data_IF_492452089863
#
_entry.id   IF_492452089863
#
_cell.length_a   1.000
_cell.length_b   1.000
_cell.length_c   1.000
_cell.angle_alpha   90.00
_cell.angle_beta   90.00
_cell.angle_gamma   90.00
#
_symmetry.space_group_name_H-M   'P 1'
#
loop_
_entity.id
_entity.type
_entity.pdbx_description
1 polymer ?
#
# COMPACT_ATOMS: atom_id res chain seq x y z
N UNK A 1 45.18 56.41 -37.82
CA UNK A 1 45.11 56.67 -39.25
C UNK A 1 45.31 54.92 -40.39
N UNK A 2 44.43 54.98 -41.38
CA UNK A 2 44.28 53.94 -42.50
C UNK A 2 45.08 53.13 -42.79
N UNK A 3 45.17 52.08 -42.98
CA UNK A 3 45.00 51.42 -44.27
C UNK A 3 44.86 49.95 -44.36
N UNK A 4 44.04 49.73 -45.57
CA UNK A 4 43.45 48.21 -46.29
C UNK A 4 44.70 47.42 -47.29
N UNK A 5 44.07 46.62 -47.26
CA UNK A 5 44.48 45.45 -48.84
C UNK A 5 44.77 44.10 -48.45
N UNK A 6 43.91 43.18 -48.91
CA UNK A 6 43.55 42.54 -49.67
C UNK A 6 44.30 41.81 -50.46
N UNK A 7 44.67 40.43 -50.71
CA UNK A 7 44.00 39.31 -51.57
C UNK A 7 43.53 38.45 -51.67
N UNK A 8 42.87 38.16 -53.18
CA UNK A 8 42.02 37.12 -53.25
C UNK A 8 42.54 36.40 -54.05
N UNK A 9 42.29 35.20 -54.25
CA UNK A 9 42.00 33.90 -55.37
C UNK A 9 41.05 33.34 -55.59
N UNK A 10 39.83 33.81 -56.56
CA UNK A 10 38.91 33.24 -57.44
C UNK A 10 39.68 31.40 -57.80
N UNK A 11 39.09 30.57 -57.52
CA UNK A 11 37.92 29.88 -58.53
C UNK A 11 38.13 28.62 -58.79
N UNK A 12 37.28 27.69 -60.02
CA UNK A 12 35.84 27.83 -59.84
C UNK A 12 35.23 26.64 -59.95
N UNK A 13 33.57 26.30 -59.51
CA UNK A 13 32.50 25.95 -60.49
C UNK A 13 32.43 24.17 -59.64
N UNK A 14 31.27 23.79 -59.29
CA UNK A 14 29.70 24.68 -60.03
C UNK A 14 28.95 23.11 -58.51
N UNK A 15 27.28 23.93 -58.77
CA UNK A 15 26.22 23.50 -58.59
C UNK A 15 26.24 22.32 -57.56
N UNK A 16 25.24 22.78 -56.81
CA UNK A 16 24.28 21.54 -55.51
C UNK A 16 23.28 22.45 -55.14
N UNK A 17 22.01 23.26 -54.77
CA UNK A 17 21.05 23.78 -54.29
C UNK A 17 20.55 22.84 -53.63
N UNK A 18 20.38 23.41 -51.78
CA UNK A 18 19.57 22.71 -51.01
C UNK A 18 19.34 23.49 -49.65
N UNK A 19 18.27 23.89 -49.52
CA UNK A 19 17.38 25.23 -48.92
C UNK A 19 17.73 24.39 -47.18
N UNK A 20 18.66 25.06 -46.44
CA UNK A 20 18.64 24.78 -45.20
C UNK A 20 17.13 26.07 -44.84
N UNK A 21 16.10 25.03 -44.59
CA UNK A 21 14.99 25.68 -43.59
C UNK A 21 15.60 25.82 -41.96
N UNK A 22 15.73 27.29 -41.56
CA UNK A 22 15.90 27.88 -40.11
C UNK A 22 15.10 27.06 -39.42
N UNK A 23 15.36 25.95 -38.46
CA UNK A 23 14.13 25.66 -37.90
C UNK A 23 14.75 25.99 -36.05
N UNK A 24 13.91 26.33 -35.21
CA UNK A 24 13.86 27.02 -33.88
C UNK A 24 15.01 26.34 -33.29
N UNK A 25 15.95 26.86 -31.93
CA UNK A 25 16.76 26.30 -31.70
C UNK A 25 16.03 25.53 -30.32
N UNK A 26 16.69 24.18 -29.70
CA UNK A 26 15.75 23.57 -29.21
C UNK A 26 15.56 23.71 -27.92
N UNK A 27 14.24 24.17 -27.48
CA UNK A 27 13.70 24.63 -26.08
C UNK A 27 14.65 24.17 -24.83
N UNK A 28 16.05 24.33 -24.46
CA UNK A 28 16.29 24.35 -23.22
C UNK A 28 16.05 23.27 -22.01
N UNK A 29 17.44 22.29 -22.13
CA UNK A 29 17.02 21.15 -21.22
C UNK A 29 17.97 21.91 -19.66
N UNK A 30 17.32 22.63 -19.41
CA UNK A 30 17.46 22.94 -17.93
C UNK A 30 16.90 22.22 -16.64
N UNK A 31 18.14 21.89 -16.25
CA UNK A 31 18.14 21.40 -15.04
C UNK A 31 17.12 22.22 -14.06
N UNK A 32 16.13 21.72 -13.71
CA UNK A 32 15.01 22.01 -12.79
C UNK A 32 15.63 22.60 -11.70
N UNK A 33 14.65 24.07 -11.59
CA UNK A 33 15.21 24.88 -10.54
C UNK A 33 14.80 24.16 -9.22
N UNK A 34 15.95 24.46 -8.11
CA UNK A 34 16.23 24.55 -6.99
C UNK A 34 14.33 23.89 -6.37
N UNK A 35 13.43 25.01 -6.69
CA UNK A 35 12.48 24.86 -6.09
C UNK A 35 11.45 24.20 -6.67
N UNK A 36 11.55 23.81 -8.01
CA UNK A 36 10.65 22.63 -8.83
C UNK A 36 11.01 21.35 -8.71
N UNK A 37 12.31 21.07 -8.12
CA UNK A 37 13.04 19.98 -7.48
C UNK A 37 12.38 19.41 -5.93
N UNK A 38 12.18 20.82 -5.05
CA UNK A 38 11.30 20.78 -3.75
C UNK A 38 9.85 20.36 -3.96
N UNK A 39 9.12 21.01 -4.88
CA UNK A 39 8.13 20.81 -5.30
C UNK A 39 7.30 19.56 -5.81
N UNK A 40 8.68 18.60 -6.30
CA UNK A 40 8.22 17.42 -6.57
C UNK A 40 8.74 16.67 -5.98
N UNK A 41 9.73 17.02 -4.55
CA UNK A 41 9.53 16.20 -3.51
C UNK A 41 7.96 16.14 -2.77
N UNK A 42 7.62 16.55 -2.74
CA UNK A 42 6.24 17.02 -2.28
C UNK A 42 5.17 16.43 -2.82
N UNK A 43 5.11 16.46 -4.21
CA UNK A 43 4.35 15.65 -4.81
C UNK A 43 4.53 14.38 -4.71
N UNK A 44 5.78 14.06 -4.85
CA UNK A 44 5.98 12.13 -5.10
C UNK A 44 5.50 11.51 -3.09
N UNK A 45 5.19 12.33 -2.26
CA UNK A 45 5.13 11.79 -0.82
C UNK A 45 3.68 11.69 -0.82
N UNK A 46 3.25 11.00 -0.67
CA UNK A 46 1.63 10.20 -0.35
C UNK A 46 0.76 11.21 0.75
N UNK A 47 1.55 12.17 1.62
CA UNK A 47 0.63 13.24 2.07
C UNK A 47 0.05 13.97 2.07
N UNK A 48 1.39 14.20 0.89
CA UNK A 48 1.04 15.86 0.06
C UNK A 48 0.30 15.75 -1.01
N UNK A 49 0.42 14.71 -1.94
CA UNK A 49 0.01 14.24 -3.48
C UNK A 49 -1.29 14.73 -3.81
N UNK A 50 -2.29 15.03 -2.92
CA UNK A 50 -3.31 15.65 -3.19
C UNK A 50 -3.64 17.83 -3.29
N UNK A 51 -2.07 17.72 -2.47
CA UNK A 51 -2.14 19.29 -2.50
C UNK A 51 -2.17 20.01 -4.21
N UNK A 52 -2.84 21.33 -4.24
CA UNK A 52 -2.62 22.33 -5.08
C UNK A 52 -1.14 22.51 -5.56
N UNK A 53 -0.72 22.73 -6.73
CA UNK A 53 0.35 23.47 -7.24
C UNK A 53 0.79 24.75 -6.82
N UNK A 54 -0.35 25.32 -5.64
CA UNK A 54 0.00 26.57 -5.08
C UNK A 54 0.54 26.19 -3.88
N UNK A 55 -0.09 25.59 -3.25
CA UNK A 55 0.34 24.89 -1.71
C UNK A 55 1.57 24.24 -1.50
N UNK A 56 1.99 23.31 -2.54
CA UNK A 56 2.75 22.54 -3.07
C UNK A 56 4.36 23.68 -2.98
N UNK A 57 4.21 24.80 -3.89
CA UNK A 57 5.00 25.69 -3.93
C UNK A 57 5.21 26.59 -2.80
N UNK A 58 4.44 26.72 -1.56
CA UNK A 58 4.24 27.92 -0.90
C UNK A 58 5.15 26.82 0.04
N UNK A 59 5.19 25.67 0.44
CA UNK A 59 5.70 24.12 0.96
C UNK A 59 7.19 24.31 0.75
N UNK A 60 7.40 24.24 -0.70
CA UNK A 60 8.53 24.02 -1.21
C UNK A 60 9.91 25.36 -0.71
N UNK A 61 9.11 26.81 -0.71
CA UNK A 61 9.91 27.88 -0.34
C UNK A 61 9.67 27.87 1.00
N UNK A 62 9.79 27.34 1.69
CA UNK A 62 9.42 27.17 3.22
C UNK A 62 10.86 25.86 3.40
N UNK A 63 10.97 25.20 3.04
CA UNK A 63 11.72 24.14 2.97
C UNK A 63 13.37 24.73 3.09
N UNK A 64 14.22 24.07 4.38
CA UNK A 64 15.93 24.78 4.43
C UNK A 64 16.46 23.53 4.21
N UNK A 65 17.65 23.57 3.61
CA UNK A 65 18.58 22.54 3.29
C UNK A 65 19.21 22.84 4.92
N UNK A 66 19.32 21.21 5.41
CA UNK A 66 20.62 21.42 6.03
C UNK A 66 21.47 20.42 5.76
N UNK A 67 22.79 20.80 6.10
CA UNK A 67 23.73 19.72 5.75
C UNK A 67 24.37 19.13 6.94
N UNK A 68 24.29 17.69 6.36
CA UNK A 68 24.70 16.73 7.30
C UNK A 68 26.02 15.68 6.95
N UNK A 69 27.37 15.93 7.76
CA UNK A 69 28.57 15.77 7.20
C UNK A 69 28.55 13.56 7.50
N UNK A 70 29.32 13.20 6.67
CA UNK A 70 29.22 11.52 7.00
C UNK A 70 29.94 11.46 8.84
N UNK A 71 29.52 10.50 9.28
CA UNK A 71 29.74 10.80 10.77
C UNK A 71 29.16 11.61 12.08
N UNK A 72 28.46 12.63 11.12
CA UNK A 72 27.56 13.46 11.96
C UNK A 72 26.73 13.10 12.76
N UNK A 73 25.78 13.78 13.50
CA UNK A 73 24.73 13.17 14.03
C UNK A 73 23.67 14.11 14.34
N UNK A 74 22.41 14.20 13.75
CA UNK A 74 21.55 15.81 13.96
C UNK A 74 20.73 14.78 14.56
N UNK A 75 20.30 16.05 16.21
CA UNK A 75 19.51 15.97 17.18
C UNK A 75 18.38 16.76 16.90
N UNK A 76 16.72 16.21 16.94
CA UNK A 76 15.95 16.97 16.37
C UNK A 76 14.85 16.75 17.87
N UNK A 77 13.92 17.61 17.91
CA UNK A 77 13.36 17.47 19.22
C UNK A 77 13.32 17.84 20.66
N UNK A 78 14.22 18.24 21.02
CA UNK A 78 14.79 18.54 22.91
C UNK A 78 13.31 20.62 22.91
N UNK A 79 12.87 20.80 22.03
CA UNK A 79 12.77 22.37 22.32
C UNK A 79 11.42 22.33 20.89
N UNK A 80 10.26 21.09 20.62
CA UNK A 80 8.82 21.41 20.25
C UNK A 80 8.98 21.95 18.91
N UNK A 81 9.78 21.72 17.95
CA UNK A 81 9.85 21.63 16.69
C UNK A 81 9.50 20.53 15.41
N UNK A 82 8.21 20.42 15.22
CA UNK A 82 7.68 19.19 14.79
C UNK A 82 8.68 19.44 13.02
N UNK A 83 9.47 18.38 13.02
CA UNK A 83 9.84 18.83 11.77
C UNK A 83 9.45 17.86 10.25
N UNK A 84 9.26 17.96 9.31
CA UNK A 84 8.88 17.69 8.04
C UNK A 84 10.45 17.23 7.36
N UNK A 85 10.88 16.31 7.53
CA UNK A 85 12.48 16.04 6.45
C UNK A 85 12.23 15.26 5.35
N UNK A 86 13.05 15.82 4.68
CA UNK A 86 13.49 15.06 2.95
C UNK A 86 14.81 14.62 2.81
N UNK A 87 15.34 13.73 2.91
CA UNK A 87 16.16 13.36 2.39
C UNK A 87 16.25 14.06 0.70
N UNK A 88 17.11 14.71 0.85
CA UNK A 88 17.66 15.50 -0.57
C UNK A 88 18.71 15.04 -1.56
N UNK A 89 19.83 14.31 -0.94
CA UNK A 89 20.78 13.82 -1.55
C UNK A 89 21.53 12.74 -0.22
N UNK A 90 22.53 12.09 -0.97
CA UNK A 90 23.50 11.55 0.32
C UNK A 90 22.49 10.25 0.73
N UNK A 91 23.18 9.94 2.39
CA UNK A 91 23.04 8.41 2.56
C UNK A 91 22.48 8.78 4.30
N UNK A 92 21.73 8.81 5.06
CA UNK A 92 21.74 8.75 6.23
C UNK A 92 21.10 7.77 7.22
N UNK A 93 20.79 7.29 8.24
CA UNK A 93 19.86 6.35 9.49
C UNK A 93 19.29 7.26 10.20
N UNK A 94 18.20 7.63 10.01
CA UNK A 94 17.44 7.59 11.45
C UNK A 94 17.00 6.87 12.06
N UNK A 95 16.80 7.42 13.61
CA UNK A 95 16.24 6.81 14.78
C UNK A 95 15.24 7.99 15.78
N UNK A 96 14.25 7.18 15.73
CA UNK A 96 13.52 8.15 16.86
C UNK A 96 13.12 7.29 17.82
N UNK A 97 13.39 8.12 18.88
CA UNK A 97 13.45 7.51 20.66
C UNK A 97 12.28 7.95 21.40
N UNK A 98 11.37 7.70 22.04
CA UNK A 98 10.64 8.19 23.00
C UNK A 98 11.13 8.87 24.17
N UNK A 99 9.85 9.61 25.12
CA UNK A 99 10.75 10.11 25.88
C UNK A 99 11.39 9.58 27.56
N UNK A 100 11.49 7.90 27.06
CA UNK A 100 12.02 7.14 28.04
C UNK A 100 13.67 7.05 27.32
N UNK A 101 13.77 7.61 26.07
CA UNK A 101 14.78 7.00 25.71
C UNK A 101 15.32 5.86 24.74
N UNK A 102 14.06 5.12 24.42
CA UNK A 102 13.96 3.99 23.83
C UNK A 102 13.78 3.98 22.29
N UNK A 103 14.67 3.46 21.31
CA UNK A 103 14.15 3.27 20.12
C UNK A 103 13.06 3.02 19.84
N UNK A 104 12.14 3.56 19.33
CA UNK A 104 10.89 3.57 18.23
C UNK A 104 10.87 2.87 17.10
N UNK A 105 11.69 3.29 16.49
CA UNK A 105 11.92 3.60 15.19
C UNK A 105 13.47 3.94 14.31
N UNK A 106 13.93 2.85 13.26
CA UNK A 106 15.09 3.36 12.88
C UNK A 106 14.40 3.16 11.09
N UNK A 107 15.13 4.27 10.72
CA UNK A 107 15.24 4.09 8.86
C UNK A 107 16.42 4.58 8.46
N UNK A 108 16.26 4.32 7.12
CA UNK A 108 17.08 4.59 6.51
C UNK A 108 16.68 4.42 4.90
N UNK A 109 16.22 5.72 4.73
CA UNK A 109 15.88 6.50 3.40
C UNK A 109 16.75 6.90 2.30
N UNK A 110 15.56 6.36 1.27
CA UNK A 110 16.74 6.70 -0.17
C UNK A 110 16.22 8.38 -0.46
N UNK A 111 17.07 9.01 -1.34
CA UNK A 111 17.16 10.11 -1.62
C UNK A 111 15.51 10.72 -2.35
N UNK A 112 14.78 11.78 -2.06
CA UNK A 112 13.61 11.49 -2.21
C UNK A 112 12.28 11.09 -0.89
N UNK A 113 13.02 10.14 -0.17
CA UNK A 113 11.90 10.27 1.06
C UNK A 113 11.75 11.03 2.27
N UNK A 114 10.82 10.63 2.28
CA UNK A 114 10.31 11.44 3.69
C UNK A 114 10.95 10.50 5.24
N UNK A 115 12.27 11.11 5.94
CA UNK A 115 12.69 10.69 6.95
C UNK A 115 12.29 10.88 8.28
N UNK A 116 11.13 12.38 8.66
CA UNK A 116 10.82 12.36 9.61
C UNK A 116 9.44 12.75 9.55
N UNK A 117 7.88 12.28 10.29
CA UNK A 117 6.84 12.32 10.81
C UNK A 117 7.22 12.83 12.26
N UNK A 118 7.14 14.06 13.11
CA UNK A 118 6.62 14.62 13.95
C UNK A 118 5.09 13.71 14.27
N UNK A 119 4.97 13.16 15.15
CA UNK A 119 3.74 12.76 15.53
C UNK A 119 3.40 12.72 16.91
N UNK A 120 2.33 12.73 18.22
CA UNK A 120 1.58 12.95 17.57
C UNK A 120 1.11 14.38 18.48
N UNK A 121 -0.57 15.19 18.48
CA UNK A 121 -0.54 16.03 19.46
C UNK A 121 -0.97 15.66 20.77
N UNK A 122 -0.12 14.70 21.46
CA UNK A 122 -0.38 13.80 22.95
C UNK A 122 0.83 14.53 23.47
N UNK A 123 1.02 14.15 24.52
CA UNK A 123 2.17 14.36 25.65
C UNK A 123 3.49 14.06 25.59
N UNK A 124 3.31 13.00 24.66
CA UNK A 124 4.71 12.06 24.40
C UNK A 124 5.29 13.00 23.68
N UNK A 125 6.71 13.08 24.22
CA UNK A 125 8.54 13.73 23.71
C UNK A 125 8.83 12.34 22.82
N UNK A 126 9.00 13.17 21.66
CA UNK A 126 9.91 12.13 20.57
C UNK A 126 11.29 13.00 20.34
N UNK A 127 12.18 12.23 20.01
CA UNK A 127 13.69 12.82 20.05
C UNK A 127 14.18 12.02 18.63
N UNK A 128 14.37 12.62 17.45
CA UNK A 128 15.06 12.19 16.24
C UNK A 128 16.29 12.47 16.11
N UNK A 129 16.95 11.59 16.25
CA UNK A 129 18.60 11.21 15.47
C UNK A 129 18.54 10.98 14.58
N UNK A 130 19.42 11.53 13.39
CA UNK A 130 19.92 11.58 12.04
C UNK A 130 21.45 11.44 12.08
N UNK A 131 21.38 10.03 11.89
CA UNK A 131 23.16 9.70 11.34
C UNK A 131 23.88 10.25 10.49
N UNK A 132 24.82 10.67 9.76
CA UNK A 132 24.73 10.44 8.61
C UNK A 132 25.93 9.18 8.04
N UNK A 133 25.45 8.71 7.14
CA UNK A 133 26.66 7.22 6.13
C UNK A 133 27.30 8.10 5.01
N UNK A 134 26.82 8.85 4.41
CA UNK A 134 27.92 9.90 4.04
C UNK A 134 27.59 11.22 4.12
N UNK A 135 28.13 12.35 3.38
CA UNK A 135 27.05 13.63 2.96
C UNK A 135 26.09 13.54 2.61
N UNK A 136 25.32 14.05 3.24
CA UNK A 136 24.08 14.45 3.39
C UNK A 136 23.29 15.68 3.39
N UNK A 137 22.54 16.34 2.01
CA UNK A 137 21.75 17.41 1.98
C UNK A 137 19.88 16.82 2.76
N UNK A 138 19.74 17.24 3.96
CA UNK A 138 18.33 17.06 4.33
C UNK A 138 17.73 17.92 3.90
N UNK A 139 16.15 18.43 3.88
CA UNK A 139 15.13 19.24 3.73
C UNK A 139 14.45 19.43 4.79
N UNK A 140 14.41 20.53 5.96
CA UNK A 140 13.87 20.50 6.88
C UNK A 140 12.75 21.44 6.41
N UNK A 141 11.16 21.09 6.78
CA UNK A 141 9.91 22.25 6.91
C UNK A 141 9.37 21.98 8.74
N UNK A 142 9.86 22.94 9.27
CA UNK A 142 9.04 23.34 10.84
C UNK A 142 7.49 23.57 10.70
N UNK A 143 7.33 23.35 11.92
CA UNK A 143 5.68 23.48 11.62
C UNK A 143 5.18 24.61 11.42
N UNK A 144 5.50 25.32 12.17
CA UNK A 144 4.71 27.00 11.52
C UNK A 144 4.85 27.25 10.22
N UNK A 145 6.25 26.91 9.27
CA UNK A 145 5.98 26.79 7.91
C UNK A 145 4.90 26.03 7.28
N UNK A 146 4.91 24.86 7.53
CA UNK A 146 3.80 23.56 7.84
C UNK A 146 2.57 24.22 7.55
N UNK A 147 1.96 24.93 8.96
CA UNK A 147 0.86 25.05 9.08
C UNK A 147 0.10 26.79 8.23
N UNK A 148 1.28 27.31 8.33
CA UNK A 148 1.33 28.48 7.51
C UNK A 148 1.10 28.18 5.88
N UNK A 149 1.39 27.31 5.46
CA UNK A 149 1.94 27.06 4.04
C UNK A 149 0.45 26.14 3.87
N UNK A 150 -0.22 25.12 4.47
CA UNK A 150 -1.31 24.36 4.83
C UNK A 150 -2.62 25.19 4.38
N UNK A 151 -2.97 26.15 4.95
CA UNK A 151 -4.12 26.94 5.50
C UNK A 151 -5.25 26.19 5.66
N UNK A 152 -6.21 26.20 4.71
CA UNK A 152 -7.21 25.40 4.63
C UNK A 152 -6.83 24.13 5.01
N UNK A 153 -5.47 23.27 4.42
CA UNK A 153 -5.28 21.90 4.25
C UNK A 153 -4.65 21.48 5.20
N UNK A 154 -4.33 22.73 6.37
CA UNK A 154 -3.72 21.96 7.49
C UNK A 154 -4.48 20.44 8.01
N UNK A 155 -5.58 20.59 8.11
CA UNK A 155 -6.33 19.43 8.89
C UNK A 155 -6.17 18.04 8.02
N UNK A 156 -6.91 18.17 6.61
CA UNK A 156 -6.64 16.99 5.92
C UNK A 156 -4.98 16.45 6.13
N UNK A 157 -3.96 17.14 6.20
CA UNK A 157 -2.75 16.94 6.35
C UNK A 157 -2.30 16.34 7.59
N UNK A 158 -2.47 16.86 8.30
CA UNK A 158 -2.43 16.37 9.86
C UNK A 158 -3.08 15.54 10.30
N UNK A 159 -4.11 14.92 9.70
CA UNK A 159 -4.52 13.58 9.46
C UNK A 159 -4.01 12.50 9.05
N UNK A 160 -3.03 12.84 7.60
CA UNK A 160 -2.52 12.17 6.72
C UNK A 160 -1.30 11.74 7.60
N UNK A 161 -0.49 13.18 8.07
CA UNK A 161 0.63 12.71 9.00
C UNK A 161 0.30 11.95 10.02
N UNK A 162 -0.38 11.70 10.90
CA UNK A 162 -0.77 11.02 12.03
C UNK A 162 -0.84 9.55 12.05
N UNK A 163 -1.72 9.65 10.39
CA UNK A 163 -1.93 7.88 9.95
C UNK A 163 -0.39 7.29 9.69
N UNK A 164 0.20 7.82 8.82
CA UNK A 164 1.10 7.26 8.04
C UNK A 164 2.45 7.21 9.64
N UNK A 165 2.21 8.23 10.62
CA UNK A 165 3.18 7.90 11.60
C UNK A 165 2.80 6.61 12.16
N UNK A 166 1.57 6.46 12.65
CA UNK A 166 0.72 4.90 13.51
C UNK A 166 1.18 3.71 12.55
N UNK A 167 1.18 4.22 11.00
CA UNK A 167 1.53 3.03 9.96
C UNK A 167 2.73 2.52 10.28
N UNK A 168 4.12 3.37 10.07
CA UNK A 168 5.38 3.24 10.58
C UNK A 168 5.68 2.35 11.63
N UNK A 169 5.25 3.02 12.92
CA UNK A 169 5.46 2.56 14.39
C UNK A 169 5.14 0.98 14.04
N UNK A 170 3.68 0.58 13.62
CA UNK A 170 2.82 -0.56 13.23
C UNK A 170 4.00 -1.62 12.21
N UNK A 171 4.73 -1.00 11.41
CA UNK A 171 5.69 -1.64 9.99
C UNK A 171 6.82 -1.61 11.00
N UNK A 172 7.76 -0.97 12.24
CA UNK A 172 8.57 -1.25 12.93
C UNK A 172 8.77 -2.48 13.13
N UNK A 173 7.34 -2.83 14.25
CA UNK A 173 7.16 -3.69 15.11
C UNK A 173 6.83 -5.00 14.67
N UNK A 174 6.54 -4.84 13.48
CA UNK A 174 5.94 -5.90 12.16
C UNK A 174 7.52 -6.80 11.85
N UNK A 175 8.13 -6.06 11.54
CA UNK A 175 9.42 -6.24 11.08
C UNK A 175 10.14 -7.13 12.58
N UNK A 176 10.12 -6.94 13.86
CA UNK A 176 10.42 -7.35 14.65
C UNK A 176 9.69 -9.00 14.84
N UNK A 177 8.90 -8.67 14.84
CA UNK A 177 7.79 -10.32 14.80
C UNK A 177 8.40 -11.02 13.79
N UNK A 178 8.11 -10.51 12.46
CA UNK A 178 8.77 -11.09 10.98
C UNK A 178 10.10 -12.07 11.79
N UNK A 179 11.02 -11.54 11.90
CA UNK A 179 12.51 -12.05 12.28
C UNK A 179 12.24 -13.31 13.34
N UNK A 180 11.00 -13.15 14.56
CA UNK A 180 10.94 -14.40 15.52
C UNK A 180 9.92 -15.50 14.40
N UNK A 181 10.28 -15.50 13.25
CA UNK A 181 8.84 -16.79 12.71
C UNK A 181 9.16 -16.89 11.13
N UNK A 182 9.88 -17.87 10.53
CA UNK A 182 10.37 -18.14 9.37
C UNK A 182 9.55 -19.34 8.54
N UNK A 183 8.47 -19.75 8.92
CA UNK A 183 8.02 -20.82 8.42
C UNK A 183 6.96 -20.33 7.05
N UNK A 184 7.17 -21.01 6.06
CA UNK A 184 5.98 -20.78 5.16
C UNK A 184 4.85 -20.89 5.30
N UNK A 185 4.18 -19.34 5.21
CA UNK A 185 2.63 -19.04 5.63
C UNK A 185 2.00 -19.67 4.56
N UNK A 186 0.94 -20.58 5.16
CA UNK A 186 -0.15 -20.98 4.18
C UNK A 186 -1.35 -19.74 3.79
N UNK A 187 -1.73 -20.34 2.80
CA UNK A 187 -3.03 -18.82 2.30
C UNK A 187 -4.55 -18.90 2.10
N UNK A 188 -4.97 -18.15 2.73
CA UNK A 188 -6.60 -18.55 2.56
C UNK A 188 -6.70 -17.34 1.55
N UNK A 189 -7.76 -17.71 0.30
CA UNK A 189 -7.98 -16.97 -0.67
C UNK A 189 -9.59 -16.40 -0.80
N UNK A 190 -9.81 -15.43 -0.62
CA UNK A 190 -11.25 -15.01 -1.07
C UNK A 190 -11.84 -14.51 -2.46
N UNK A 191 -12.41 -15.22 -3.13
CA UNK A 191 -13.13 -15.00 -4.65
C UNK A 191 -15.06 -14.79 -4.44
N UNK A 192 -15.21 -14.05 -5.46
CA UNK A 192 -16.57 -14.46 -5.56
C UNK A 192 -16.96 -13.92 -7.12
N UNK A 193 -17.59 -14.64 -7.96
CA UNK A 193 -18.45 -14.76 -8.87
C UNK A 193 -18.91 -13.63 -9.50
N UNK A 194 -19.17 -12.82 -8.81
CA UNK A 194 -20.24 -11.37 -8.48
C UNK A 194 -19.48 -10.78 -7.88
N UNK A 195 -19.11 -9.13 -8.21
CA UNK A 195 -19.05 -8.01 -7.46
C UNK A 195 -19.79 -7.29 -6.63
N UNK A 196 -19.67 -7.00 -5.40
CA UNK A 196 -20.16 -6.60 -4.55
C UNK A 196 -20.41 -7.35 -3.56
N UNK A 197 -20.63 -8.77 -3.66
CA UNK A 197 -21.04 -9.68 -2.83
C UNK A 197 -19.83 -9.49 -1.06
N UNK A 198 -19.57 -8.37 -0.77
CA UNK A 198 -18.75 -8.18 0.20
C UNK A 198 -17.52 -8.99 0.43
N UNK A 199 -16.72 -9.75 -0.62
CA UNK A 199 -15.30 -10.76 -0.48
C UNK A 199 -14.76 -9.70 0.19
N UNK A 200 -14.29 -8.49 -0.40
CA UNK A 200 -13.19 -7.75 0.16
C UNK A 200 -13.23 -7.06 1.73
N UNK A 201 -14.43 -6.80 2.09
CA UNK A 201 -15.35 -6.64 3.39
C UNK A 201 -14.82 -7.81 4.45
N UNK A 202 -15.35 -9.22 3.78
CA UNK A 202 -15.34 -10.57 4.66
C UNK A 202 -13.37 -10.85 4.90
N UNK A 203 -12.90 -10.57 3.73
CA UNK A 203 -11.60 -10.83 3.81
C UNK A 203 -10.42 -9.92 4.92
N UNK A 204 -11.01 -8.48 4.74
CA UNK A 204 -10.34 -7.19 5.87
C UNK A 204 -10.67 -8.02 6.89
N UNK A 205 -12.04 -8.04 7.54
CA UNK A 205 -12.58 -8.36 9.05
C UNK A 205 -12.17 -9.15 9.26
N UNK A 206 -11.45 -10.84 8.63
CA UNK A 206 -11.39 -12.21 8.68
C UNK A 206 -9.84 -11.59 9.30
N UNK A 207 -9.33 -11.10 8.41
CA UNK A 207 -7.67 -10.52 8.85
C UNK A 207 -7.11 -9.76 9.58
N UNK A 208 -8.20 -9.17 10.05
CA UNK A 208 -8.37 -8.09 11.51
C UNK A 208 -8.37 -9.41 13.08
N UNK A 209 -9.61 -10.16 12.81
CA UNK A 209 -9.73 -11.15 13.08
C UNK A 209 -8.54 -12.06 13.96
N UNK A 210 -8.08 -12.21 12.53
CA UNK A 210 -6.97 -13.52 12.74
C UNK A 210 -5.34 -12.39 13.10
N UNK A 211 -5.26 -11.35 13.10
CA UNK A 211 -4.54 -10.38 13.77
C UNK A 211 -4.92 -10.33 15.22
N UNK A 212 -5.94 -10.12 15.27
CA UNK A 212 -6.00 -9.96 16.94
C UNK A 212 -5.49 -11.50 17.90
N UNK A 213 -5.13 -12.14 17.20
CA UNK A 213 -4.70 -13.73 17.99
C UNK A 213 -3.02 -13.38 17.46
N UNK A 214 -2.88 -13.29 16.04
CA UNK A 214 -1.15 -12.76 15.93
C UNK A 214 -0.78 -11.69 15.04
N UNK A 215 -0.72 -10.88 15.93
CA UNK A 215 -0.81 -9.61 15.13
C UNK A 215 0.70 -9.33 15.15
N UNK A 216 0.39 -8.55 13.70
CA UNK A 216 1.84 -8.42 12.70
C UNK A 216 2.43 -9.52 11.82
N UNK A 217 1.93 -10.71 12.23
CA UNK A 217 1.33 -11.99 11.35
C UNK A 217 1.01 -12.73 10.91
N UNK A 218 -0.10 -11.85 10.63
CA UNK A 218 -1.92 -12.14 9.12
C UNK A 218 -1.05 -10.88 8.01
N UNK A 219 -1.05 -11.18 7.01
CA UNK A 219 -1.19 -10.29 6.22
C UNK A 219 -1.85 -10.30 4.62
N UNK A 220 -2.90 -9.30 4.44
CA UNK A 220 -3.73 -8.85 3.64
C UNK A 220 -3.67 -8.98 2.33
N UNK A 221 -3.05 -10.03 0.85
CA UNK A 221 -2.57 -9.66 -0.40
C UNK A 221 -3.73 -9.05 -0.98
N UNK A 222 -3.97 -7.74 -1.63
CA UNK A 222 -5.20 -7.48 -2.16
C UNK A 222 -4.96 -7.31 -3.89
N UNK A 223 -5.27 -8.44 -4.62
CA UNK A 223 -5.17 -8.62 -5.82
C UNK A 223 -6.58 -8.68 -6.68
N UNK A 224 -7.60 -7.82 -5.77
CA UNK A 224 -9.05 -7.41 -6.17
C UNK A 224 -8.66 -6.32 -7.56
N UNK A 225 -8.38 -6.95 -8.88
CA UNK A 225 -8.48 -6.07 -9.75
C UNK A 225 -9.20 -6.00 -10.69
N UNK A 226 -9.61 -5.12 -11.53
CA UNK A 226 -8.43 -4.31 -11.66
C UNK A 226 -8.68 -2.87 -10.87
N UNK A 227 -9.62 -2.71 -9.39
CA UNK A 227 -9.63 -1.60 -8.67
C UNK A 227 -9.71 -2.16 -7.15
N UNK A 228 -8.38 -2.20 -6.50
CA UNK A 228 -8.45 -3.14 -4.81
C UNK A 228 -8.63 -1.86 -4.68
N UNK A 229 -9.48 -1.79 -2.76
CA UNK A 229 -9.98 -1.25 -1.99
C UNK A 229 -9.51 -1.49 -0.89
N UNK A 230 -8.33 -2.68 -0.37
CA UNK A 230 -8.21 -3.12 0.47
C UNK A 230 -7.70 -2.19 1.74
N UNK A 231 -6.77 -1.23 0.61
CA UNK A 231 -6.14 -0.14 1.81
C UNK A 231 -7.68 0.87 2.17
N UNK A 232 -7.65 1.30 1.58
CA UNK A 232 -9.45 2.63 1.78
C UNK A 232 -10.03 2.20 2.91
N UNK A 233 -10.58 0.59 2.70
CA UNK A 233 -11.99 0.11 3.41
C UNK A 233 -10.85 -0.11 4.92
N UNK A 234 -9.70 -0.26 4.74
CA UNK A 234 -9.24 -0.57 6.36
C UNK A 234 -8.39 0.94 6.78
N UNK A 235 -9.06 2.16 6.41
CA UNK A 235 -8.76 3.62 6.68
C UNK A 235 -6.89 3.43 5.98
N UNK A 236 -6.55 2.79 5.38
CA UNK A 236 -4.91 3.16 5.23
C UNK A 236 -4.42 3.75 4.38
N UNK A 237 -3.59 4.47 4.17
CA UNK A 237 -2.94 5.05 3.09
C UNK A 237 -1.86 4.22 2.58
N UNK A 238 -2.21 3.74 1.14
CA UNK A 238 -1.59 2.70 0.65
C UNK A 238 0.07 3.41 -0.02
N UNK A 239 1.06 3.31 0.21
CA UNK A 239 2.60 3.95 -0.01
C UNK A 239 3.04 3.01 -0.86
N UNK A 240 3.12 1.70 -0.98
CA UNK A 240 3.44 0.91 -2.09
C UNK A 240 2.55 -0.20 -2.40
N UNK A 241 2.93 -0.63 -3.80
CA UNK A 241 2.52 -1.82 -4.67
C UNK A 241 3.33 -3.38 -4.71
N UNK A 242 2.74 -4.26 -5.11
CA UNK A 242 3.52 -5.50 -5.43
C UNK A 242 3.94 -4.93 -7.08
N UNK A 243 3.17 -4.22 -7.77
CA UNK A 243 3.54 -3.76 -9.35
C UNK A 243 4.77 -2.26 -8.75
N UNK A 244 4.00 -1.93 -8.16
CA UNK A 244 5.50 -0.34 -7.30
C UNK A 244 7.10 -0.97 -7.35
N UNK A 245 6.76 -2.18 -6.81
CA UNK A 245 8.23 -3.12 -6.19
C UNK A 245 8.82 -3.39 -7.28
N UNK A 246 8.04 -4.15 -8.40
CA UNK A 246 8.88 -4.69 -9.49
C UNK A 246 9.40 -3.28 -10.63
N UNK A 247 9.46 -1.99 -10.12
CA UNK A 247 10.20 -0.72 -10.75
C UNK A 247 11.28 -0.85 -11.00
N UNK A 248 11.89 -1.56 -9.46
CA UNK A 248 12.88 -1.30 -8.97
C UNK A 248 14.33 -2.42 -9.49
N UNK A 249 15.56 -2.07 -9.37
CA UNK A 249 16.23 -3.02 -9.25
C UNK A 249 16.06 -4.47 -9.09
N UNK A 250 16.04 -5.46 -9.09
CA UNK A 250 16.18 -6.88 -8.73
C UNK A 250 16.26 -7.03 -7.03
N UNK A 251 17.34 -6.57 -6.93
CA UNK A 251 18.38 -6.47 -6.05
C UNK A 251 17.47 -5.95 -4.29
N UNK A 252 16.71 -5.11 -4.93
CA UNK A 252 16.05 -3.89 -4.41
C UNK A 252 14.79 -4.83 -4.14
N UNK A 253 14.07 -5.71 -4.32
CA UNK A 253 12.03 -5.62 -4.69
C UNK A 253 11.98 -6.08 -3.19
N UNK A 254 12.93 -7.49 -2.58
CA UNK A 254 12.83 -7.83 -1.12
C UNK A 254 12.45 -6.67 -0.65
N UNK A 255 13.28 -5.66 -0.24
CA UNK A 255 13.17 -4.26 0.57
C UNK A 255 12.41 -3.46 0.30
N UNK A 256 11.50 -3.40 -1.09
CA UNK A 256 10.34 -2.24 -1.58
C UNK A 256 9.60 -3.09 -1.12
N UNK A 257 9.11 -4.44 -1.40
CA UNK A 257 7.84 -5.08 -1.26
C UNK A 257 7.55 -5.06 0.26
N UNK A 258 8.24 -5.46 1.47
CA UNK A 258 7.86 -5.47 2.28
C UNK A 258 7.23 -4.37 3.14
N UNK A 259 8.58 -2.78 2.74
CA UNK A 259 8.19 -1.74 2.62
C UNK A 259 6.67 -1.33 2.50
N UNK A 260 6.44 -1.76 1.24
CA UNK A 260 4.83 -1.79 0.44
C UNK A 260 4.10 -1.91 1.36
N UNK A 261 4.28 -2.64 2.44
CA UNK A 261 3.19 -3.51 3.77
C UNK A 261 2.66 -2.53 4.45
N UNK A 262 1.48 -2.10 4.26
CA UNK A 262 0.76 -1.09 5.56
C UNK A 262 0.29 -1.66 6.33
N UNK A 263 0.34 -1.65 7.62
CA UNK A 263 0.03 -2.37 9.07
C UNK A 263 -1.57 -1.40 9.61
N UNK A 264 -2.35 -1.86 9.60
CA UNK A 264 -3.42 -1.31 10.22
C UNK A 264 -3.25 -1.94 11.60
N UNK A 265 -4.09 -1.28 12.54
CA UNK A 265 -3.79 -0.62 14.06
C UNK A 265 -4.55 -2.19 14.85
N UNK A 266 -4.93 -2.85 13.92
CA UNK A 266 -5.34 -4.60 14.34
C UNK A 266 -4.22 -4.70 14.18
N UNK A 267 -2.93 -4.94 14.08
CA UNK A 267 -1.80 -5.55 13.66
C UNK A 267 -1.99 -6.53 12.21
N UNK A 268 -3.36 -6.31 11.33
CA UNK A 268 -3.24 -6.97 9.82
C UNK A 268 -1.89 -6.10 9.07
N UNK A 269 -1.44 -6.24 8.38
CA UNK A 269 -0.48 -5.97 7.19
C UNK A 269 -1.62 -5.80 6.30
N UNK A 270 -1.69 -5.19 5.10
CA UNK A 270 -1.94 -5.23 4.10
C UNK A 270 -0.95 -4.37 3.01
N UNK A 271 -0.73 -5.40 1.66
CA UNK A 271 -0.32 -5.43 0.54
C UNK A 271 -1.01 -4.86 -0.75
N UNK A 272 -1.24 -4.22 -1.22
CA UNK A 272 -1.63 -3.68 -2.60
C UNK A 272 -0.95 -4.45 -3.68
N UNK A 273 -1.90 -4.74 -4.50
CA UNK A 273 -1.35 -5.44 -5.81
C UNK A 273 -0.69 -4.20 -6.72
N UNK A 274 -1.75 -3.17 -6.62
CA UNK A 274 -1.51 -2.02 -8.05
C UNK A 274 -1.57 -0.85 -6.79
N UNK A 275 -1.49 -0.02 -7.45
CA UNK A 275 -1.70 1.45 -6.69
C UNK A 275 -2.41 2.30 -8.02
N UNK A 276 -2.32 1.74 -9.21
CA UNK A 276 -3.18 2.63 -10.31
C UNK A 276 -3.56 1.61 -11.14
N UNK A 277 -4.70 1.70 -11.95
CA UNK A 277 -5.04 0.39 -12.84
C UNK A 277 -3.95 0.27 -13.87
N UNK A 278 -3.62 1.36 -14.50
CA UNK A 278 -2.82 1.26 -15.60
C UNK A 278 -1.39 0.22 -15.58
N UNK A 279 -0.70 -0.15 -13.79
CA UNK A 279 0.13 -0.86 -13.81
C UNK A 279 -0.32 -2.44 -13.36
N UNK A 280 -1.61 -2.77 -13.98
CA UNK A 280 -2.12 -3.96 -14.10
C UNK A 280 -1.50 -5.37 -14.84
N UNK A 281 -0.92 -4.66 -16.12
CA UNK A 281 -0.17 -5.35 -17.13
C UNK A 281 1.30 -6.07 -15.87
N UNK A 282 1.41 -5.05 -15.27
CA UNK A 282 2.72 -5.65 -14.59
C UNK A 282 2.53 -7.08 -13.60
N UNK A 283 1.52 -7.20 -13.41
CA UNK A 283 1.00 -8.18 -12.20
C UNK A 283 0.93 -9.61 -13.13
N UNK A 284 1.89 -10.13 -14.06
CA UNK A 284 2.32 -11.42 -14.08
C UNK A 284 2.28 -12.56 -13.03
N UNK A 285 2.05 -14.08 -13.73
CA UNK A 285 2.45 -14.68 -12.08
C UNK A 285 4.02 -14.88 -11.59
N UNK A 286 4.97 -14.72 -12.40
CA UNK A 286 6.45 -14.69 -12.12
C UNK A 286 6.69 -13.61 -11.30
N UNK A 287 5.91 -12.10 -11.19
CA UNK A 287 5.83 -11.61 -10.68
C UNK A 287 5.19 -11.88 -8.88
N UNK A 288 3.78 -12.46 -9.38
CA UNK A 288 2.95 -13.02 -8.09
C UNK A 288 3.67 -13.71 -6.99
N UNK A 289 4.44 -14.99 -8.03
CA UNK A 289 5.34 -16.14 -7.48
C UNK A 289 6.36 -15.23 -6.24
N UNK A 290 6.78 -14.70 -7.04
CA UNK A 290 8.05 -13.69 -6.56
C UNK A 290 7.62 -13.35 -4.85
N UNK A 291 6.64 -11.83 -5.33
CA UNK A 291 5.76 -11.53 -3.88
C UNK A 291 5.86 -12.25 -3.15
N UNK A 292 4.97 -13.54 -3.04
CA UNK A 292 4.31 -14.58 -2.23
C UNK A 292 5.58 -15.14 -1.89
N UNK A 293 6.70 -15.44 -2.08
CA UNK A 293 7.75 -15.75 -1.77
C UNK A 293 8.87 -14.97 -0.54
N UNK A 294 8.46 -13.89 -0.70
CA UNK A 294 9.19 -12.80 -0.30
C UNK A 294 8.29 -12.50 0.76
N UNK A 295 7.38 -12.86 0.66
CA UNK A 295 6.02 -11.77 2.18
C UNK A 295 5.49 -13.17 2.85
N UNK A 296 5.86 -14.39 2.40
CA UNK A 296 5.25 -15.43 2.85
C UNK A 296 5.98 -15.97 4.56
N UNK A 297 7.15 -15.89 4.46
CA UNK A 297 8.63 -16.11 5.43
C UNK A 297 7.97 -14.65 6.87
N UNK A 298 7.77 -15.22 7.88
CA UNK A 298 7.35 -14.22 8.99
C UNK A 298 5.83 -14.13 9.10
N UNK A 299 5.03 -14.84 8.06
CA UNK A 299 3.49 -14.46 8.44
C UNK A 299 2.86 -15.78 9.14
N UNK A 300 2.26 -15.90 9.90
CA UNK A 300 1.05 -16.74 10.00
C UNK A 300 0.00 -17.46 8.93
N UNK A 301 -0.41 -16.80 8.52
CA UNK A 301 -1.40 -16.43 7.50
C UNK A 301 -1.39 -15.74 6.51
N UNK A 302 -1.71 -16.04 5.11
CA UNK A 302 -1.93 -15.00 4.19
C UNK A 302 -3.22 -14.73 3.80
N UNK A 303 -4.03 -14.02 3.99
CA UNK A 303 -5.69 -14.03 3.51
C UNK A 303 -5.29 -12.92 2.21
N UNK A 304 -5.80 -13.53 1.34
CA UNK A 304 -5.52 -12.97 -0.07
C UNK A 304 -6.92 -12.47 -0.91
N UNK A 305 -7.72 -11.36 -0.75
CA UNK A 305 -8.49 -11.10 -1.37
C UNK A 305 -8.51 -11.17 -3.05
N UNK A 306 -9.03 -11.71 -3.66
CA UNK A 306 -9.14 -12.30 -5.47
C UNK A 306 -10.17 -10.86 -6.24
N UNK A 307 -11.39 -11.09 -5.05
CA UNK A 307 -12.17 -10.20 -5.45
C UNK A 307 -13.27 -10.74 -6.58
N UNK A 308 -13.29 -10.69 -7.44
CA UNK A 308 -13.54 -11.43 -8.82
C UNK A 308 -12.72 -11.35 -9.56
N UNK A 309 -11.44 -11.51 -9.61
CA UNK A 309 -10.36 -11.54 -10.45
C UNK A 309 -10.19 -13.04 -11.01
N UNK A 310 -9.90 -13.49 -11.81
CA UNK A 310 -9.64 -14.97 -12.53
C UNK A 310 -8.17 -14.70 -13.41
N UNK A 311 -7.60 -13.30 -13.16
CA UNK A 311 -6.00 -13.21 -13.84
C UNK A 311 -5.05 -14.09 -13.21
N UNK A 312 -3.89 -13.90 -13.79
CA UNK A 312 -2.55 -14.68 -13.77
C UNK A 312 -2.41 -14.39 -12.20
N UNK A 313 -2.15 -13.41 -11.57
CA UNK A 313 -1.66 -13.49 -9.96
C UNK A 313 -2.75 -14.18 -9.16
N UNK A 314 -4.34 -13.73 -9.72
CA UNK A 314 -5.38 -14.75 -8.77
C UNK A 314 -4.78 -16.34 -8.86
N UNK A 315 -4.79 -16.79 -10.19
CA UNK A 315 -4.61 -18.30 -10.52
C UNK A 315 -3.91 -18.75 -9.97
N UNK A 316 -2.42 -17.79 -9.97
CA UNK A 316 -1.34 -17.70 -9.12
C UNK A 316 -1.43 -18.45 -7.74
N UNK A 317 -2.32 -17.54 -6.79
CA UNK A 317 -2.72 -17.33 -5.32
C UNK A 317 -3.68 -18.48 -5.44
N UNK A 318 -4.66 -18.98 -5.89
CA UNK A 318 -5.47 -19.72 -5.88
C UNK A 318 -4.81 -21.74 -6.05
N UNK A 319 -3.76 -21.93 -7.18
CA UNK A 319 -3.20 -23.22 -6.96
C UNK A 319 -2.24 -22.99 -5.62
N UNK A 320 -1.82 -22.36 -4.93
CA UNK A 320 -0.87 -22.17 -3.54
C UNK A 320 -2.04 -22.50 -2.75
N UNK A 321 -3.50 -21.91 -2.41
CA UNK A 321 -4.36 -21.80 -1.57
C UNK A 321 -4.17 -22.97 -0.92
N UNK A 322 -4.53 -23.56 0.73
CA UNK A 322 -5.10 -24.35 1.45
C UNK A 322 -6.31 -24.15 1.87
N UNK A 323 -6.87 -23.02 2.02
CA UNK A 323 -8.27 -22.11 1.95
C UNK A 323 -9.15 -21.87 0.70
N UNK A 324 -9.82 -22.00 -0.14
CA UNK A 324 -10.53 -20.99 -1.12
C UNK A 324 -11.62 -20.46 -0.14
N UNK A 325 -12.11 -19.50 -0.26
CA UNK A 325 -12.91 -18.69 0.86
C UNK A 325 -14.16 -18.50 -0.38
N UNK A 326 -15.27 -19.07 -0.60
CA UNK A 326 -16.23 -18.67 -1.96
C UNK A 326 -17.00 -17.53 -1.27
N UNK A 327 -17.20 -16.77 -1.76
CA UNK A 327 -18.39 -15.65 -1.23
C UNK A 327 -19.67 -15.48 -1.69
N UNK A 328 -20.76 -15.75 -1.60
CA UNK A 328 -21.75 -15.83 -2.25
C UNK A 328 -22.95 -14.80 -1.76
N UNK A 329 -23.73 -14.22 -2.54
CA UNK A 329 -24.73 -13.44 -2.29
C UNK A 329 -26.03 -14.46 -3.24
N UNK A 330 -27.18 -13.83 -1.85
CA UNK A 330 -28.41 -14.93 -1.88
C UNK A 330 -29.34 -14.27 -3.28
N UNK A 331 -28.19 -14.15 -4.71
CA UNK A 331 -29.07 -13.83 -5.79
C UNK A 331 -28.99 -15.49 -6.91
N UNK A 332 -29.85 -15.47 -7.75
CA UNK A 332 -29.96 -16.25 -8.40
C UNK A 332 -28.59 -15.97 -9.90
N UNK A 333 -28.59 -14.97 -10.13
CA UNK A 333 -27.18 -14.84 -10.81
C UNK A 333 -25.93 -14.87 -9.94
N UNK A 334 -25.61 -14.52 -9.18
CA UNK A 334 -24.25 -14.48 -8.21
C UNK A 334 -24.11 -16.51 -8.31
N UNK A 335 -25.05 -17.15 -7.84
CA UNK A 335 -25.00 -18.67 -7.31
C UNK A 335 -24.72 -19.38 -9.12
N UNK A 336 -25.41 -18.78 -9.93
CA UNK A 336 -25.36 -19.48 -11.24
C UNK A 336 -23.88 -19.04 -12.17
N UNK A 337 -23.13 -18.26 -11.89
CA UNK A 337 -22.03 -18.03 -12.14
C UNK A 337 -20.41 -18.55 -10.59
N UNK A 338 -21.26 -18.66 -9.37
CA UNK A 338 -20.35 -19.58 -8.46
C UNK A 338 -20.61 -20.96 -8.85
N UNK A 339 -21.58 -21.25 -9.15
CA UNK A 339 -21.50 -22.53 -9.72
C UNK A 339 -20.65 -22.73 -10.66
N UNK A 340 -20.29 -22.23 -11.84
CA UNK A 340 -19.45 -21.97 -13.32
C UNK A 340 -17.90 -21.54 -12.41
N UNK A 341 -17.53 -20.96 -11.71
CA UNK A 341 -16.19 -21.04 -11.13
C UNK A 341 -16.00 -22.03 -9.85
N UNK A 342 -17.10 -22.71 -9.68
CA UNK A 342 -16.71 -24.02 -8.95
C UNK A 342 -16.58 -24.77 -10.19
N UNK A 343 -16.75 -25.43 -10.79
CA UNK A 343 -16.87 -26.19 -12.35
C UNK A 343 -15.16 -25.92 -12.56
N UNK A 344 -15.29 -24.52 -12.90
CA UNK A 344 -13.39 -23.84 -13.14
C UNK A 344 -12.25 -24.44 -12.33
N UNK A 345 -12.68 -24.21 -11.03
CA UNK A 345 -11.98 -24.49 -9.97
C UNK A 345 -11.45 -25.92 -9.82
N UNK A 346 -12.66 -26.84 -10.00
CA UNK A 346 -12.81 -27.99 -9.56
C UNK A 346 -11.59 -28.90 -10.95
N UNK A 347 -12.39 -28.79 -12.17
CA UNK A 347 -12.17 -28.89 -13.36
C UNK A 347 -10.90 -28.98 -14.53
N UNK A 348 -10.91 -27.52 -14.34
CA UNK A 348 -9.55 -26.96 -14.65
C UNK A 348 -8.24 -26.81 -13.78
N UNK A 349 -8.63 -26.28 -12.77
CA UNK A 349 -7.52 -26.10 -12.12
C UNK A 349 -6.89 -27.21 -11.19
N UNK A 350 -7.91 -28.28 -10.78
CA UNK A 350 -7.77 -29.12 -9.79
C UNK A 350 -7.80 -29.04 -8.47
N UNK A 351 -8.22 -27.66 -7.96
CA UNK A 351 -8.67 -27.23 -6.53
C UNK A 351 -9.40 -28.29 -5.98
N UNK A 352 -8.86 -29.16 -5.16
CA UNK A 352 -9.39 -30.20 -4.22
C UNK A 352 -10.79 -30.28 -3.47
N UNK A 353 -12.17 -30.79 -3.52
CA UNK A 353 -13.31 -30.02 -3.10
C UNK A 353 -12.96 -29.78 -1.46
N UNK A 354 -12.21 -30.32 -0.73
CA UNK A 354 -11.85 -30.22 0.76
C UNK A 354 -11.24 -28.71 0.85
N UNK A 355 -10.63 -27.96 -0.21
CA UNK A 355 -10.21 -26.77 -0.01
C UNK A 355 -11.32 -25.86 0.30
N UNK A 356 -12.62 -25.74 -1.13
CA UNK A 356 -13.14 -24.83 -1.03
C UNK A 356 -14.42 -24.97 -0.38
N UNK A 357 -14.58 -23.21 0.27
CA UNK A 357 -15.72 -23.43 1.89
C UNK A 357 -16.50 -22.20 1.28
N UNK A 358 -17.56 -22.44 1.01
CA UNK A 358 -18.80 -21.45 0.79
C UNK A 358 -19.27 -20.59 1.70
N UNK A 359 -19.35 -19.15 1.58
CA UNK A 359 -20.06 -18.13 2.62
C UNK A 359 -20.88 -17.85 2.01
N UNK A 360 -22.25 -17.87 2.48
CA UNK A 360 -22.95 -16.78 2.19
C UNK A 360 -23.17 -15.85 2.92
N UNK A 361 -22.73 -14.84 2.65
CA UNK A 361 -23.47 -13.20 2.54
C UNK A 361 -24.55 -12.41 2.33
N UNK A 362 -25.42 -12.21 3.15
CA UNK A 362 -26.81 -11.57 3.06
C UNK A 362 -26.25 -10.23 3.02
N UNK A 363 -26.70 -9.56 1.88
CA UNK A 363 -26.59 -8.09 1.41
C UNK A 363 -27.97 -7.44 1.33
N UNK A 364 -29.28 -7.93 1.90
CA UNK A 364 -30.62 -7.46 1.44
C UNK A 364 -30.65 -8.22 2.88
N UNK A 365 -31.97 -7.23 3.50
CA UNK A 365 -32.98 -8.29 4.89
C UNK A 365 -33.62 -8.82 3.85
N UNK A 366 -33.78 -8.91 2.83
CA UNK A 366 -34.97 -9.85 2.32
C UNK A 366 -34.12 -10.97 1.28
N UNK A 367 -33.90 -11.90 1.69
CA UNK A 367 -33.73 -13.07 1.10
C UNK A 367 -34.56 -13.60 -0.11
N UNK A 368 -34.15 -13.80 -1.22
CA UNK A 368 -35.08 -14.61 -1.96
C UNK A 368 -34.70 -15.94 -2.04
N UNK A 369 -34.04 -16.44 -1.74
CA UNK A 369 -33.63 -17.75 -1.72
C UNK A 369 -33.16 -18.42 -0.08
N UNK A 370 -33.84 -19.41 0.04
CA UNK A 370 -33.25 -19.86 1.45
C UNK A 370 -31.85 -20.87 1.12
N UNK A 371 -31.46 -21.35 2.55
CA UNK A 371 -29.86 -21.49 2.19
C UNK A 371 -30.22 -22.98 1.70
N UNK A 372 -30.58 -24.00 1.86
CA UNK A 372 -31.41 -25.17 1.50
C UNK A 372 -31.26 -25.27 -0.55
N UNK A 373 -31.95 -24.35 -1.20
CA UNK A 373 -31.80 -23.86 -2.50
C UNK A 373 -30.90 -23.41 -2.63
N UNK A 374 -29.84 -22.73 -2.02
CA UNK A 374 -28.68 -22.34 -2.71
C UNK A 374 -27.43 -23.75 -2.47
N UNK A 375 -27.48 -24.05 -1.58
CA UNK A 375 -26.82 -25.40 -1.12
C UNK A 375 -26.69 -26.62 -2.40
N UNK A 376 -28.53 -26.70 -2.95
CA UNK A 376 -28.86 -27.97 -3.50
C UNK A 376 -28.33 -27.05 -5.19
N UNK A 377 -28.61 -25.66 -5.30
CA UNK A 377 -27.64 -25.33 -7.19
C UNK A 377 -26.16 -24.99 -7.05
N UNK A 378 -25.60 -24.61 -6.08
CA UNK A 378 -23.51 -24.92 -5.75
C UNK A 378 -23.60 -26.08 -5.20
N UNK A 379 -24.47 -27.25 -5.27
CA UNK A 379 -23.88 -28.51 -5.25
C UNK A 379 -22.96 -29.32 -3.89
N UNK A 380 -22.84 -27.89 -2.59
CA UNK A 380 -21.97 -27.77 -1.67
C UNK A 380 -22.57 -27.48 -0.58
N UNK A 381 -22.27 -27.65 0.61
CA UNK A 381 -22.51 -26.78 1.81
C UNK A 381 -22.40 -25.74 2.25
N UNK A 382 -22.92 -24.44 2.66
CA UNK A 382 -22.71 -23.69 2.91
C UNK A 382 -21.62 -23.88 4.56
N UNK A 383 -20.79 -23.51 4.69
CA UNK A 383 -19.65 -23.33 5.90
C UNK A 383 -20.25 -22.38 6.84
N UNK A 384 -20.18 -20.94 5.97
CA UNK A 384 -20.77 -19.89 6.98
C UNK A 384 -21.56 -19.09 6.41
N UNK A 385 -22.72 -18.61 7.31
CA UNK A 385 -23.80 -17.70 6.80
C UNK A 385 -23.38 -16.26 7.74
N UNK A 386 -23.23 -15.30 6.90
CA UNK A 386 -23.26 -13.68 7.32
C UNK A 386 -24.55 -13.08 7.06
N UNK A 387 -25.07 -12.63 8.40
CA UNK A 387 -26.52 -12.10 8.22
C UNK A 387 -26.04 -10.63 7.62
N UNK A 388 -27.09 -9.68 7.44
CA UNK A 388 -27.58 -8.93 6.70
C UNK A 388 -27.11 -7.53 7.86
N UNK A 389 -26.28 -6.64 7.62
CA UNK A 389 -25.87 -5.28 8.63
C UNK A 389 -26.05 -4.11 8.30
N UNK A 390 -27.02 -4.06 6.98
CA UNK A 390 -27.53 -2.57 6.73
C UNK A 390 -26.85 -2.12 6.19
N UNK A 391 -26.44 -0.57 6.30
CA UNK A 391 -25.41 0.16 6.19
C UNK A 391 -23.95 0.14 7.37
N UNK A 392 -23.90 -0.71 7.88
CA UNK A 392 -23.08 -1.01 9.60
C UNK A 392 -21.16 -0.87 8.56
N UNK A 393 -21.24 -1.94 7.62
CA UNK A 393 -20.09 -1.67 7.21
C UNK A 393 -19.57 -0.74 6.29
N UNK A 394 -20.39 0.03 5.64
CA UNK A 394 -19.89 1.31 5.05
C UNK A 394 -19.64 2.68 6.14
N UNK A 395 -20.82 2.53 7.39
CA UNK A 395 -20.24 3.50 8.60
C UNK A 395 -19.19 3.54 9.23
N UNK A 396 -18.69 2.13 9.08
CA UNK A 396 -17.24 1.82 9.25
C UNK A 396 -16.09 2.14 8.90
N UNK A 397 -15.92 1.81 7.27
CA UNK A 397 -15.21 2.73 6.64
C UNK A 397 -15.23 3.82 6.89
N UNK A 398 -16.49 4.72 6.82
CA UNK A 398 -16.56 6.14 6.80
C UNK A 398 -16.42 6.55 8.04
N UNK A 399 -16.33 5.90 9.21
CA UNK A 399 -15.36 6.52 10.50
C UNK A 399 -14.34 5.78 10.79
N UNK A 400 -13.41 5.13 9.87
CA UNK A 400 -11.95 5.06 9.86
C UNK A 400 -11.63 3.36 10.68
N UNK A 401 -12.76 2.51 10.88
CA UNK A 401 -13.02 1.74 11.68
C UNK A 401 -13.05 0.22 10.46
N UNK A 402 -12.64 -1.06 11.23
CA UNK A 402 -13.29 -1.80 10.19
C UNK A 402 -14.11 -2.45 10.99
N UNK A 403 -15.21 -2.98 10.35
CA UNK A 403 -16.84 -3.47 11.16
C UNK A 403 -16.66 -4.30 12.64
N UNK A 404 -15.50 -5.18 12.49
CA UNK A 404 -15.38 -6.08 13.61
C UNK A 404 -14.64 -5.29 14.95
N UNK A 405 -14.33 -4.07 14.77
CA UNK A 405 -13.48 -3.00 15.91
C UNK A 405 -14.92 -1.71 16.14
N UNK A 406 -15.52 -1.65 15.50
CA UNK A 406 -16.67 -0.69 15.50
C UNK A 406 -18.36 -1.62 16.29
N UNK A 407 -18.54 -2.67 15.72
CA UNK A 407 -19.34 -3.30 16.58
C UNK A 407 -19.17 -4.78 16.61
N UNK A 408 -18.21 -5.36 17.47
CA UNK A 408 -17.92 -6.69 17.30
C UNK A 408 -19.21 -8.01 17.37
N UNK A 409 -20.77 -7.57 17.86
CA UNK A 409 -21.67 -7.86 17.70
C UNK A 409 -22.53 -7.92 16.22
N UNK A 410 -21.97 -6.82 15.56
CA UNK A 410 -22.23 -7.09 14.09
C UNK A 410 -22.43 -8.60 13.40
N UNK A 411 -23.53 -9.03 12.58
CA UNK A 411 -23.34 -10.24 11.66
C UNK A 411 -22.12 -10.23 11.14
N UNK A 412 -21.17 -9.65 10.18
CA UNK A 412 -20.48 -9.22 9.99
C UNK A 412 -18.94 -9.23 10.37
N UNK A 413 -18.77 -8.68 11.80
CA UNK A 413 -18.09 -9.40 12.75
C UNK A 413 -18.15 -10.49 13.51
N UNK A 414 -19.79 -11.46 13.95
CA UNK A 414 -19.23 -12.43 13.92
C UNK A 414 -18.75 -13.34 12.96
N UNK A 415 -19.12 -12.80 11.70
CA UNK A 415 -19.18 -13.97 10.27
C UNK A 415 -17.67 -14.16 10.27
N UNK A 416 -17.08 -12.67 10.08
CA UNK A 416 -15.32 -12.94 10.09
C UNK A 416 -14.89 -13.95 10.91
N UNK A 417 -15.00 -13.72 12.45
CA UNK A 417 -14.40 -14.74 13.29
C UNK A 417 -15.18 -16.23 12.81
N UNK A 418 -15.82 -16.50 12.30
CA UNK A 418 -16.38 -17.80 12.30
C UNK A 418 -15.68 -18.15 10.94
N UNK A 419 -15.31 -17.40 9.76
CA UNK A 419 -14.42 -17.80 9.06
C UNK A 419 -12.79 -17.61 9.06
N UNK A 420 -12.63 -16.69 10.02
CA UNK A 420 -11.34 -16.72 10.74
C UNK A 420 -11.39 -18.59 11.45
N UNK A 421 -12.16 -18.76 12.49
CA UNK A 421 -11.78 -20.39 12.80
C UNK A 421 -11.82 -20.81 11.69
N UNK A 422 -12.77 -21.14 10.72
CA UNK A 422 -12.54 -22.08 9.58
C UNK A 422 -11.30 -22.09 8.79
N UNK A 423 -10.82 -20.65 8.87
CA UNK A 423 -9.26 -20.83 7.59
C UNK A 423 -8.37 -21.34 9.13
N UNK A 424 -8.18 -20.73 10.63
CA UNK A 424 -7.64 -21.83 11.01
C UNK A 424 -7.71 -23.24 11.80
N UNK A 425 -8.80 -23.82 11.12
CA UNK A 425 -8.47 -25.29 10.86
C UNK A 425 -8.37 -25.60 9.51
N UNK A 426 -8.32 -25.04 8.85
CA UNK A 426 -7.42 -26.04 7.71
C UNK A 426 -6.40 -25.72 7.25
N UNK A 427 -5.78 -24.34 7.93
CA UNK A 427 -4.37 -24.24 7.77
C UNK A 427 -3.54 -24.44 9.28
N UNK A 428 -4.52 -24.86 10.07
CA UNK A 428 -3.95 -25.38 11.75
C UNK A 428 -3.47 -24.61 12.84
N UNK A 429 -3.86 -23.23 12.58
CA UNK A 429 -3.37 -22.46 13.30
C UNK A 429 -4.51 -22.69 14.65
N UNK A 430 -3.16 -22.33 16.23
CA UNK A 430 -4.47 -22.51 17.00
C UNK A 430 -5.37 -21.17 17.37
N UNK A 431 -6.48 -20.81 16.85
CA UNK A 431 -7.15 -19.75 17.01
C UNK A 431 -8.09 -19.48 19.16
#
# INVERSE_FOLDING_TARGET
MCAREVRETHGPREEGASEEVTGPTPVNDQAPSVLQSRARLLEMASVFSELSDGTLRALARRMRPVSLSAGETLRLGAQGGDLVIFLATGSCEGAILDGAGKVVLTRRPKPGDLLILPAPRGSDRYVTSIHGLSDATLLTLDRDGLMEALGSDVEAVSIGLDKLWEQELAAADAAQAQEAWRAAAPIAAFFSAKGGSGATTLAINTGAALADKYPRQVLLLDLSEPFGHAALLADLIATGSIAGASKAPLADFTKNLRGAIVNHRSGLGVLPATLRPEELDLLNAELTTRALDVVAPGQRVIVADLGTSLGEASLVVIERAQCLIMVVPPEIAAMTDARRALAVFRDIMGVPASRIEVVLNQRSPHTPLDKAAIESVLGRQIAVTVGFDGSKPEEATLSGSLAIQRDPSSYIARGANDIARLIGAHVKLKL
#
